data_IF_237717507210
#
_entry.id   IF_237717507210
#
_cell.length_a   1.000
_cell.length_b   1.000
_cell.length_c   1.000
_cell.angle_alpha   90.00
_cell.angle_beta   90.00
_cell.angle_gamma   90.00
#
_symmetry.space_group_name_H-M   'P 1'
#
loop_
_entity.id
_entity.type
_entity.pdbx_description
1 polymer ?
#
# COMPACT_ATOMS: atom_id res chain seq x y z
N UNK A 1 10.81 26.14 -63.96
CA UNK A 1 10.07 25.12 -63.38
C UNK A 1 9.91 25.72 -61.77
N UNK A 2 9.02 25.93 -61.04
CA UNK A 2 8.44 26.40 -60.27
C UNK A 2 8.31 25.44 -58.93
N UNK A 3 9.69 24.71 -58.12
CA UNK A 3 9.59 24.07 -57.12
C UNK A 3 8.69 24.16 -56.40
N UNK A 4 7.63 23.30 -55.70
CA UNK A 4 6.43 23.19 -55.38
C UNK A 4 6.90 23.56 -53.42
N UNK A 5 6.28 24.86 -52.79
CA UNK A 5 6.52 24.86 -51.83
C UNK A 5 5.92 23.85 -51.00
N UNK A 6 4.72 23.64 -51.12
CA UNK A 6 4.07 22.65 -50.29
C UNK A 6 4.99 21.25 -49.69
N UNK A 7 5.88 20.94 -50.31
CA UNK A 7 6.78 19.54 -49.64
C UNK A 7 7.61 20.36 -48.81
N UNK A 8 8.42 21.25 -48.20
CA UNK A 8 8.56 21.58 -46.89
C UNK A 8 7.70 22.01 -46.11
N UNK A 9 6.74 22.32 -46.37
CA UNK A 9 5.83 22.89 -45.06
C UNK A 9 5.25 21.25 -44.56
N UNK A 10 5.23 20.38 -45.60
CA UNK A 10 4.81 18.90 -44.82
C UNK A 10 5.94 18.30 -44.12
N UNK A 11 7.50 18.27 -44.85
CA UNK A 11 8.26 17.42 -44.03
C UNK A 11 8.53 18.37 -42.47
N UNK A 12 8.30 19.56 -42.89
CA UNK A 12 8.88 20.39 -41.50
C UNK A 12 7.64 20.27 -40.19
N UNK A 13 6.47 19.92 -41.06
CA UNK A 13 5.20 19.94 -39.73
C UNK A 13 5.50 18.29 -39.38
N UNK A 14 5.74 17.26 -40.18
CA UNK A 14 5.90 15.82 -40.18
C UNK A 14 6.98 16.25 -38.85
N UNK A 15 8.33 16.70 -38.98
CA UNK A 15 9.24 16.75 -38.00
C UNK A 15 8.79 17.22 -36.71
N UNK A 16 7.98 18.69 -36.37
CA UNK A 16 7.74 18.90 -35.47
C UNK A 16 7.10 18.45 -34.34
N UNK A 17 6.16 17.40 -35.60
CA UNK A 17 5.40 16.47 -34.76
C UNK A 17 5.87 15.36 -33.89
N UNK A 18 6.77 14.57 -34.60
CA UNK A 18 7.43 13.86 -34.62
C UNK A 18 8.83 14.08 -33.39
N UNK A 19 8.87 15.52 -33.00
CA UNK A 19 9.81 15.90 -31.62
C UNK A 19 8.59 15.98 -30.88
N UNK A 20 7.90 16.45 -30.86
CA UNK A 20 6.18 16.89 -29.66
C UNK A 20 6.34 15.26 -29.50
N UNK A 21 6.08 14.12 -30.28
CA UNK A 21 5.63 12.84 -30.08
C UNK A 21 7.03 12.51 -29.20
N UNK A 22 8.27 12.97 -29.46
CA UNK A 22 9.50 12.21 -28.84
C UNK A 22 9.81 12.54 -27.12
N UNK A 23 9.14 14.14 -27.70
CA UNK A 23 9.54 14.67 -26.21
C UNK A 23 8.46 14.32 -25.15
N UNK A 24 7.03 14.36 -25.52
CA UNK A 24 5.87 13.64 -24.70
C UNK A 24 6.53 12.43 -24.26
N UNK A 25 6.57 11.21 -24.91
CA UNK A 25 7.24 10.08 -24.92
C UNK A 25 7.99 10.44 -23.76
N UNK A 26 9.53 11.01 -23.63
CA UNK A 26 10.91 11.21 -22.95
C UNK A 26 9.40 11.98 -21.47
N UNK A 27 9.11 12.77 -21.53
CA UNK A 27 8.07 13.39 -20.61
C UNK A 27 7.31 12.16 -19.54
N UNK A 28 6.71 11.28 -20.49
CA UNK A 28 5.80 10.49 -19.97
C UNK A 28 6.86 9.31 -19.21
N UNK A 29 7.80 9.07 -19.56
CA UNK A 29 8.71 7.89 -19.36
C UNK A 29 9.96 8.48 -18.55
N UNK A 30 10.15 10.10 -18.28
CA UNK A 30 11.10 10.11 -17.54
C UNK A 30 10.31 10.00 -16.20
N UNK A 31 11.74 9.78 -15.20
CA UNK A 31 11.80 9.60 -13.87
C UNK A 31 11.18 10.94 -13.43
N UNK A 32 10.15 11.21 -12.65
CA UNK A 32 9.24 12.10 -11.60
C UNK A 32 10.44 11.60 -10.17
N UNK A 33 10.58 12.58 -9.61
CA UNK A 33 10.64 12.74 -7.78
C UNK A 33 9.91 11.65 -7.29
N UNK A 34 9.90 10.65 -7.71
CA UNK A 34 8.87 9.68 -6.35
C UNK A 34 9.10 9.89 -4.85
N UNK A 35 8.20 9.95 -4.25
CA UNK A 35 8.35 10.47 -3.25
C UNK A 35 8.25 8.82 -2.30
N UNK A 36 8.83 8.77 -1.41
CA UNK A 36 8.97 7.37 -0.70
C UNK A 36 7.85 6.90 0.03
N UNK A 37 7.25 5.76 -0.49
CA UNK A 37 5.96 5.88 0.02
C UNK A 37 5.50 5.25 1.65
N UNK A 38 6.52 5.05 2.52
CA UNK A 38 6.58 5.22 3.54
C UNK A 38 6.47 6.46 4.48
N UNK A 39 6.84 7.48 3.61
CA UNK A 39 6.65 8.91 4.09
C UNK A 39 5.43 9.59 4.39
N UNK A 40 4.40 8.86 3.73
CA UNK A 40 2.77 8.86 3.96
C UNK A 40 1.97 8.62 5.12
N UNK A 41 3.35 7.69 5.93
CA UNK A 41 2.29 7.13 7.29
C UNK A 41 3.23 7.96 8.42
N UNK A 42 2.49 7.87 9.01
CA UNK A 42 2.60 8.80 10.63
C UNK A 42 3.21 7.48 11.57
N UNK A 43 3.59 8.24 12.61
CA UNK A 43 3.92 7.96 13.96
C UNK A 43 2.72 7.07 14.81
N UNK A 44 1.56 7.81 14.36
CA UNK A 44 0.49 7.08 15.52
C UNK A 44 -0.23 6.22 14.34
N UNK A 45 0.41 5.64 13.13
CA UNK A 45 0.11 4.51 12.51
C UNK A 45 -0.05 2.97 13.75
N UNK A 46 -1.02 2.24 13.54
CA UNK A 46 -1.22 1.12 14.60
C UNK A 46 -0.49 -0.22 13.84
N UNK A 47 -0.48 0.34 11.95
CA UNK A 47 0.17 -1.11 11.43
C UNK A 47 0.62 -0.50 10.62
N UNK A 48 1.75 -0.45 10.20
CA UNK A 48 2.58 0.10 8.66
C UNK A 48 3.07 -1.32 8.22
N UNK A 49 2.80 -1.36 7.11
CA UNK A 49 3.59 -2.43 6.40
C UNK A 49 4.27 -1.91 4.85
N UNK A 50 5.47 -2.47 4.29
CA UNK A 50 6.34 -2.07 3.28
C UNK A 50 6.98 -2.77 2.63
N UNK A 51 6.72 -3.38 1.62
CA UNK A 51 7.30 -4.31 0.23
C UNK A 51 7.56 -3.53 -0.68
N UNK A 52 8.41 -4.13 -1.67
CA UNK A 52 8.75 -4.01 -3.31
C UNK A 52 7.94 -5.04 -3.21
N UNK A 53 7.07 -4.61 -5.19
CA UNK A 53 5.79 -5.61 -5.33
C UNK A 53 6.72 -6.51 -6.62
N UNK A 54 7.12 -7.43 -6.42
CA UNK A 54 8.24 -8.64 -7.19
C UNK A 54 7.39 -8.96 -8.35
N UNK A 55 7.16 -8.51 -9.77
CA UNK A 55 6.63 -8.72 -10.92
C UNK A 55 6.56 -10.57 -10.80
N UNK A 56 7.57 -10.61 -10.48
CA UNK A 56 7.42 -12.54 -10.80
C UNK A 56 7.42 -12.99 -10.29
N UNK A 57 7.03 -12.52 -8.92
CA UNK A 57 6.61 -13.29 -7.74
C UNK A 57 5.02 -13.56 -8.18
N UNK A 58 4.12 -15.08 -8.19
CA UNK A 58 2.97 -15.16 -8.57
C UNK A 58 1.71 -15.00 -7.89
N UNK A 59 2.47 -14.93 -6.37
CA UNK A 59 0.72 -14.52 -5.28
C UNK A 59 0.77 -13.19 -5.53
N UNK A 60 2.01 -12.26 -5.84
CA UNK A 60 1.69 -10.67 -5.84
C UNK A 60 1.19 -10.32 -7.86
N UNK A 61 1.58 -11.21 -8.47
CA UNK A 61 0.78 -11.02 -9.47
C UNK A 61 -0.38 -11.64 -9.66
N UNK A 62 -1.06 -12.92 -8.90
CA UNK A 62 -2.15 -13.00 -9.01
C UNK A 62 -3.14 -12.51 -8.31
N UNK A 63 -2.70 -11.64 -7.26
CA UNK A 63 -3.29 -10.69 -6.38
C UNK A 63 -3.78 -9.37 -7.68
N UNK A 64 -2.94 -9.08 -7.70
CA UNK A 64 -2.58 -7.95 -9.15
C UNK A 64 -3.81 -8.24 -10.36
N UNK A 65 -3.90 -8.98 -10.61
CA UNK A 65 -4.96 -9.68 -11.28
C UNK A 65 -6.13 -9.65 -11.31
N UNK A 66 -6.09 -10.55 -9.30
CA UNK A 66 -7.97 -10.31 -9.13
C UNK A 66 -8.28 -8.79 -8.88
N UNK A 67 -7.17 -7.84 -8.13
CA UNK A 67 -7.43 -6.71 -8.19
C UNK A 67 -8.22 -5.99 -9.03
N UNK A 68 -7.83 -6.53 -10.44
CA UNK A 68 -8.07 -5.49 -11.61
C UNK A 68 -8.93 -5.70 -12.21
N UNK A 69 -9.30 -7.42 -11.73
CA UNK A 69 -10.70 -7.77 -12.54
C UNK A 69 -11.77 -7.45 -11.61
N UNK A 70 -11.53 -7.22 -9.81
CA UNK A 70 -12.72 -6.71 -9.60
C UNK A 70 -12.99 -5.29 -10.04
N UNK A 71 -12.64 -4.70 -10.59
CA UNK A 71 -13.17 -3.10 -10.65
C UNK A 71 -14.23 -3.15 -11.65
N UNK A 72 -15.27 -2.60 -11.33
CA UNK A 72 -16.41 -2.67 -12.12
C UNK A 72 -16.22 -1.95 -12.89
N UNK A 73 -17.28 -2.46 -14.30
CA UNK A 73 -17.50 -1.83 -15.51
C UNK A 73 -17.07 -0.46 -15.69
N UNK A 74 -17.46 0.30 -14.69
CA UNK A 74 -17.77 1.90 -15.45
C UNK A 74 -16.21 2.03 -15.18
N UNK A 75 -15.06 1.08 -14.95
CA UNK A 75 -13.66 1.67 -14.52
C UNK A 75 -12.83 0.99 -15.48
N UNK A 76 -13.42 -0.01 -16.54
CA UNK A 76 -12.61 -0.62 -17.05
C UNK A 76 -11.47 0.25 -18.15
N UNK A 77 -12.08 1.41 -18.32
CA UNK A 77 -10.87 2.48 -18.31
C UNK A 77 -9.44 2.15 -18.22
N UNK A 78 -9.54 2.83 -16.43
CA UNK A 78 -8.69 2.37 -15.46
C UNK A 78 -8.19 1.13 -15.42
N UNK A 79 -8.73 0.11 -15.27
CA UNK A 79 -8.46 -1.14 -15.52
C UNK A 79 -7.38 -1.56 -16.98
N UNK A 80 -7.71 -1.09 -17.86
CA UNK A 80 -6.89 -0.75 -19.12
C UNK A 80 -5.42 0.06 -19.25
N UNK A 81 -5.79 0.75 -18.29
CA UNK A 81 -4.41 1.76 -17.90
C UNK A 81 -3.59 1.54 -16.68
N UNK A 82 -3.95 0.50 -16.13
CA UNK A 82 -3.12 0.25 -14.61
C UNK A 82 -2.12 -1.37 -15.41
N UNK A 83 -3.33 -2.06 -16.06
CA UNK A 83 -2.62 -3.14 -16.72
C UNK A 83 -1.61 -2.54 -18.22
N UNK A 84 -1.62 -1.42 -18.74
CA UNK A 84 -0.51 -0.68 -19.23
C UNK A 84 0.58 -0.19 -18.33
N UNK A 85 0.27 0.42 -17.39
CA UNK A 85 1.17 0.90 -16.36
C UNK A 85 2.16 -0.27 -15.94
N UNK A 86 1.45 -1.50 -15.81
CA UNK A 86 2.08 -2.60 -15.10
C UNK A 86 2.14 -2.63 -13.91
N UNK A 87 2.53 -3.62 -13.05
CA UNK A 87 2.53 -4.11 -11.49
C UNK A 87 3.55 -2.55 -10.58
N UNK A 88 2.85 -2.24 -9.59
CA UNK A 88 3.40 -1.32 -8.51
C UNK A 88 4.75 -2.05 -8.37
N UNK A 89 5.83 -1.03 -7.96
CA UNK A 89 6.97 -1.55 -7.76
C UNK A 89 7.61 -1.45 -6.33
N UNK A 90 7.11 -0.39 -6.06
CA UNK A 90 6.64 -0.45 -4.14
C UNK A 90 4.93 0.02 -3.68
N UNK A 91 5.00 -0.85 -2.58
CA UNK A 91 3.34 -0.18 -1.93
C UNK A 91 4.31 0.00 -0.63
N UNK A 92 3.44 0.74 0.53
CA UNK A 92 3.39 1.14 2.01
C UNK A 92 1.54 1.23 1.86
N UNK A 93 1.45 0.16 3.27
CA UNK A 93 0.20 -0.17 4.01
C UNK A 93 -0.07 0.78 5.14
N UNK A 94 -0.56 2.00 5.51
CA UNK A 94 -1.22 1.81 7.14
C UNK A 94 -1.86 2.34 7.38
N UNK A 95 -2.13 1.45 8.52
CA UNK A 95 -3.64 1.45 9.32
C UNK A 95 -3.85 2.62 10.54
N UNK A 96 -4.80 3.60 11.18
CA UNK A 96 -4.73 3.99 11.84
C UNK A 96 -6.20 3.70 12.55
N UNK A 97 -6.34 4.11 13.80
CA UNK A 97 -7.56 4.27 14.45
C UNK A 97 -8.21 5.19 14.71
N UNK A 98 -9.79 5.29 13.77
CA UNK A 98 -10.73 6.14 14.04
C UNK A 98 -12.23 5.58 14.48
N UNK A 99 -11.90 6.04 15.47
CA UNK A 99 -13.11 5.41 16.67
C UNK A 99 -14.74 5.43 15.69
N UNK A 100 -15.25 4.55 15.68
CA UNK A 100 -15.27 3.42 15.95
C UNK A 100 -14.25 2.03 14.95
N UNK A 101 -13.47 2.63 13.52
CA UNK A 101 -13.14 1.81 12.79
C UNK A 101 -12.10 1.87 12.55
N UNK A 102 -11.15 1.49 11.88
CA UNK A 102 -9.88 1.37 11.32
C UNK A 102 -10.29 2.23 9.59
N UNK A 103 -9.11 3.17 9.91
CA UNK A 103 -8.64 4.07 8.76
C UNK A 103 -7.53 3.45 8.22
N UNK A 104 -7.52 3.16 6.90
CA UNK A 104 -6.21 2.65 5.62
C UNK A 104 -5.94 3.75 4.66
N UNK A 105 -4.52 3.85 4.53
CA UNK A 105 -4.03 4.35 3.08
C UNK A 105 -2.94 3.60 2.42
N UNK A 106 -2.80 3.65 1.23
CA UNK A 106 -1.98 2.87 0.54
C UNK A 106 -1.55 3.86 -0.36
N UNK A 107 -0.09 3.51 -0.24
CA UNK A 107 0.91 4.42 -1.50
C UNK A 107 1.73 3.27 -2.16
N UNK A 108 1.54 3.62 -3.42
CA UNK A 108 1.85 2.65 -4.40
C UNK A 108 2.92 3.55 -5.32
N UNK A 109 4.24 3.13 -5.94
CA UNK A 109 4.86 3.93 -7.06
C UNK A 109 4.66 2.49 -8.16
N UNK A 110 4.26 3.37 -9.06
CA UNK A 110 4.53 2.89 -10.30
C UNK A 110 5.61 2.73 -11.55
N UNK A 111 6.43 1.60 -12.25
CA UNK A 111 7.98 1.74 -12.79
C UNK A 111 7.74 2.84 -13.71
N UNK A 112 6.86 2.65 -14.60
CA UNK A 112 6.94 3.70 -15.79
C UNK A 112 5.45 4.30 -16.04
N UNK A 113 5.05 5.39 -17.08
CA UNK A 113 4.04 5.95 -17.69
C UNK A 113 2.38 6.13 -16.78
N UNK A 114 2.83 6.33 -15.07
CA UNK A 114 2.39 6.79 -14.07
C UNK A 114 1.69 8.17 -14.42
N UNK A 115 2.71 9.08 -15.24
CA UNK A 115 1.75 10.60 -15.44
C UNK A 115 0.39 10.19 -16.65
N UNK A 116 0.15 9.00 -17.44
CA UNK A 116 -0.85 9.64 -18.05
C UNK A 116 -1.85 9.47 -16.98
N UNK A 117 -1.86 8.67 -15.35
CA UNK A 117 -3.09 9.00 -14.66
C UNK A 117 -3.01 9.68 -13.68
N UNK A 118 -2.00 10.91 -13.80
CA UNK A 118 -1.98 11.94 -13.51
C UNK A 118 -2.85 13.24 -14.22
N UNK A 119 -2.91 13.10 -15.33
CA UNK A 119 -3.50 13.93 -16.31
C UNK A 119 -5.11 14.44 -15.59
N UNK A 120 -6.09 12.82 -16.00
CA UNK A 120 -7.17 13.07 -15.69
C UNK A 120 -7.67 13.73 -14.18
N UNK A 121 -6.49 13.31 -13.13
CA UNK A 121 -6.30 13.82 -11.62
C UNK A 121 -6.32 15.32 -11.59
N UNK A 122 -5.47 16.11 -12.43
CA UNK A 122 -5.19 17.63 -12.63
C UNK A 122 -6.16 17.93 -13.47
N UNK A 123 -7.18 17.24 -14.33
CA UNK A 123 -7.97 18.20 -15.27
C UNK A 123 -9.42 18.02 -13.95
N UNK A 124 -9.61 16.95 -13.25
CA UNK A 124 -11.21 16.93 -12.97
C UNK A 124 -11.15 16.79 -11.36
N UNK A 125 -10.05 16.76 -10.88
CA UNK A 125 -9.61 16.22 -8.95
C UNK A 125 -9.52 17.54 -8.53
N UNK A 126 -10.04 17.52 -7.32
CA UNK A 126 -9.55 18.15 -6.54
C UNK A 126 -8.39 18.57 -6.01
N UNK A 127 -8.15 19.37 -5.39
CA UNK A 127 -6.66 20.03 -5.03
C UNK A 127 -6.37 20.12 -3.54
N UNK A 128 -5.08 19.74 -3.18
CA UNK A 128 -4.50 19.75 -1.44
C UNK A 128 -3.19 19.49 -1.42
N UNK A 129 -2.79 21.09 -1.39
CA UNK A 129 -1.29 20.92 -1.00
C UNK A 129 -0.39 20.65 -1.94
N UNK A 130 -0.67 20.10 -2.80
CA UNK A 130 -0.15 20.17 -4.38
C UNK A 130 -0.22 18.87 -4.63
N UNK A 131 -1.51 17.87 -3.85
CA UNK A 131 -1.58 16.89 -4.37
C UNK A 131 -3.02 16.87 -4.69
N UNK A 132 -3.32 16.13 -6.23
CA UNK A 132 -4.68 15.92 -6.83
C UNK A 132 -5.57 15.03 -7.11
N UNK A 133 -6.47 14.40 -6.07
CA UNK A 133 -7.51 13.54 -5.89
C UNK A 133 -9.21 13.70 -6.42
N UNK A 134 -9.34 12.61 -6.50
CA UNK A 134 -10.79 12.09 -6.59
C UNK A 134 -10.95 11.89 -5.09
N UNK A 135 -12.76 12.33 -5.05
CA UNK A 135 -13.17 11.31 -3.87
C UNK A 135 -14.48 11.51 -3.92
N UNK A 136 -15.25 9.98 -3.67
CA UNK A 136 -16.55 9.70 -3.15
C UNK A 136 -16.82 10.03 -2.51
N UNK A 137 -18.25 10.42 -2.29
CA UNK A 137 -18.96 10.59 -0.99
C UNK A 137 -20.47 9.38 -0.88
N UNK A 138 -20.11 9.01 0.14
CA UNK A 138 -19.68 8.30 1.12
C UNK A 138 -18.12 7.26 0.46
N UNK A 139 -17.21 7.28 0.82
CA UNK A 139 -16.26 6.22 0.72
C UNK A 139 -14.96 6.76 0.31
N UNK A 140 -14.10 6.31 -0.48
CA UNK A 140 -12.70 6.29 -0.97
C UNK A 140 -11.57 7.49 -1.56
N UNK A 141 -11.31 7.93 -1.30
CA UNK A 141 -10.78 9.19 -1.91
C UNK A 141 -9.08 8.17 -2.54
N UNK A 142 -9.14 8.74 -3.77
CA UNK A 142 -8.00 7.87 -5.01
C UNK A 142 -7.15 9.34 -5.46
N UNK A 143 -5.74 9.87 -4.87
CA UNK A 143 -5.11 10.56 -5.48
C UNK A 143 -3.64 10.41 -5.96
N UNK A 144 -2.83 11.72 -6.16
CA UNK A 144 -1.56 11.55 -6.60
C UNK A 144 -0.78 12.37 -6.32
N UNK A 145 0.46 12.43 -5.75
CA UNK A 145 1.14 13.38 -5.01
C UNK A 145 3.06 13.02 -5.50
N UNK A 146 3.17 14.02 -6.54
CA UNK A 146 4.88 13.91 -6.69
C UNK A 146 5.18 12.48 -7.28
N UNK A 147 4.27 11.57 -8.19
CA UNK A 147 4.35 10.21 -8.47
C UNK A 147 3.68 9.03 -7.87
N UNK A 148 3.39 9.15 -6.83
CA UNK A 148 3.03 8.08 -6.20
C UNK A 148 1.24 8.31 -6.14
N UNK A 149 0.77 7.23 -6.19
CA UNK A 149 -0.52 6.80 -6.29
C UNK A 149 -0.68 6.87 -4.85
N UNK A 150 -1.70 7.11 -4.73
CA UNK A 150 -2.50 7.12 -2.72
C UNK A 150 -3.68 7.09 -3.30
N UNK A 151 -4.50 5.66 -2.23
CA UNK A 151 -5.66 4.84 -1.80
C UNK A 151 -5.90 5.43 -0.43
N UNK A 152 -7.39 5.99 0.03
CA UNK A 152 -7.54 6.31 1.12
C UNK A 152 -8.69 5.93 1.46
N UNK A 153 -9.26 5.35 2.86
CA UNK A 153 -10.58 5.84 3.17
C UNK A 153 -11.27 6.56 3.38
N UNK A 154 -11.17 7.30 3.10
CA UNK A 154 -11.89 8.69 2.87
C UNK A 154 -11.33 10.11 2.56
N UNK A 155 -11.57 11.23 2.17
CA UNK A 155 -10.91 12.58 2.28
C UNK A 155 -10.08 13.06 2.92
N UNK A 156 -10.53 12.80 4.49
CA UNK A 156 -10.04 13.34 5.58
C UNK A 156 -8.13 12.50 5.70
N UNK A 157 -8.56 11.49 5.26
CA UNK A 157 -7.67 10.54 5.18
C UNK A 157 -6.79 10.22 4.28
N UNK A 158 -6.96 10.60 3.30
CA UNK A 158 -6.29 11.30 2.01
C UNK A 158 -5.13 12.68 2.47
N UNK A 159 -6.11 14.03 2.97
CA UNK A 159 -5.35 14.87 3.49
C UNK A 159 -4.62 14.62 4.71
N UNK A 160 -4.75 13.79 5.49
CA UNK A 160 -4.12 13.34 6.57
C UNK A 160 -2.23 12.72 6.01
N UNK A 161 -2.61 12.12 5.18
CA UNK A 161 -1.38 11.21 4.39
C UNK A 161 -0.70 12.24 3.79
N UNK A 162 -1.15 13.25 2.80
CA UNK A 162 -0.60 14.41 2.29
C UNK A 162 0.28 15.49 3.60
N UNK A 163 -0.04 15.63 5.19
CA UNK A 163 0.11 16.46 5.59
C UNK A 163 1.24 15.73 6.56
N UNK A 164 1.26 14.40 6.50
CA UNK A 164 2.02 13.14 6.80
C UNK A 164 3.22 13.52 6.34
N UNK A 165 3.33 13.36 5.00
CA UNK A 165 4.42 13.52 4.28
C UNK A 165 5.05 15.17 3.93
N UNK A 166 4.40 15.98 4.41
CA UNK A 166 4.96 17.67 4.27
C UNK A 166 5.37 17.87 5.60
N UNK A 167 4.72 17.11 6.85
CA UNK A 167 5.80 17.12 7.56
C UNK A 167 7.12 16.27 8.53
N UNK A 168 7.22 15.01 7.42
CA UNK A 168 8.21 14.35 7.12
C UNK A 168 9.69 15.03 6.20
N UNK A 169 9.24 15.90 5.62
CA UNK A 169 10.24 16.66 4.99
C UNK A 169 10.90 17.44 5.58
N UNK A 170 10.35 18.22 6.77
CA UNK A 170 11.10 18.99 7.59
C UNK A 170 11.53 18.22 8.73
N UNK A 171 11.28 17.09 9.19
CA UNK A 171 12.11 16.49 9.97
C UNK A 171 12.46 15.26 9.95
N UNK A 172 13.56 14.65 10.59
CA UNK A 172 14.94 13.45 10.24
C UNK A 172 13.11 12.33 9.84
N UNK A 173 13.51 11.52 8.78
CA UNK A 173 12.55 10.72 8.05
C UNK A 173 12.38 9.93 9.22
N UNK A 174 10.83 9.26 9.62
CA UNK A 174 10.12 8.28 9.92
C UNK A 174 10.80 7.19 9.35
N UNK A 175 12.34 6.56 10.30
CA UNK A 175 12.30 5.06 9.72
C UNK A 175 11.40 4.48 10.66
N UNK A 176 10.38 3.80 10.43
CA UNK A 176 10.50 2.30 10.65
C UNK A 176 11.72 2.09 10.25
N UNK A 177 12.85 1.41 10.98
CA UNK A 177 13.75 0.90 10.47
C UNK A 177 12.89 -0.89 10.25
N UNK A 178 12.86 -1.12 9.16
CA UNK A 178 11.94 -2.26 8.79
C UNK A 178 12.73 -3.33 9.96
N UNK A 179 11.93 -4.08 10.36
CA UNK A 179 12.12 -5.28 11.39
C UNK A 179 13.65 -6.42 10.81
N UNK A 180 14.56 -6.00 11.86
CA UNK A 180 16.44 -6.38 11.02
C UNK A 180 15.89 -8.12 10.41
N UNK A 181 14.92 -8.85 11.04
CA UNK A 181 14.93 -10.57 10.88
C UNK A 181 13.94 -11.08 10.09
N UNK A 182 13.07 -10.10 9.73
CA UNK A 182 11.94 -10.64 9.38
C UNK A 182 12.29 -9.98 7.59
N UNK A 183 13.03 -9.06 7.08
CA UNK A 183 13.21 -8.15 5.83
C UNK A 183 13.23 -8.95 4.90
N UNK A 184 14.53 -10.22 5.14
CA UNK A 184 15.02 -11.36 4.14
C UNK A 184 13.70 -12.31 4.33
N UNK A 185 13.19 -12.11 4.56
CA UNK A 185 12.33 -13.32 4.55
C UNK A 185 10.34 -13.80 3.87
N UNK A 186 10.49 -12.48 4.22
CA UNK A 186 8.52 -11.89 3.63
C UNK A 186 8.97 -10.59 2.54
N UNK A 187 8.05 -10.54 1.85
CA UNK A 187 7.90 -9.63 0.82
C UNK A 187 7.61 -8.22 1.17
N UNK A 188 6.41 -8.49 2.22
CA UNK A 188 5.75 -7.11 3.47
C UNK A 188 6.70 -7.82 4.51
N UNK A 189 7.42 -6.19 4.76
CA UNK A 189 7.58 -6.19 6.62
C UNK A 189 7.41 -5.08 6.65
N UNK A 190 6.92 -4.84 8.26
CA UNK A 190 6.97 -3.29 9.22
C UNK A 190 6.38 -3.79 10.35
N UNK A 191 6.28 -2.80 10.83
CA UNK A 191 5.54 -2.76 12.11
C UNK A 191 4.25 -2.60 12.84
N UNK A 192 4.06 -2.88 13.77
CA UNK A 192 2.56 -3.02 14.42
C UNK A 192 2.37 -2.58 16.13
N UNK A 193 1.79 -1.90 15.99
CA UNK A 193 1.37 -0.92 17.55
C UNK A 193 0.60 -2.36 17.95
N UNK A 194 0.73 -2.78 19.02
CA UNK A 194 0.22 -4.17 20.38
C UNK A 194 -1.18 -4.01 20.42
N UNK A 195 -1.83 -2.95 20.38
CA UNK A 195 -3.14 -2.21 20.13
C UNK A 195 -3.94 -2.42 18.88
N UNK A 196 -3.15 -2.63 17.94
CA UNK A 196 -3.76 -3.40 16.23
C UNK A 196 -4.22 -4.31 16.88
N UNK A 197 -4.32 -5.98 17.47
CA UNK A 197 -4.13 -6.91 17.44
C UNK A 197 -5.20 -7.12 18.75
N UNK A 198 -4.53 -6.46 20.15
CA UNK A 198 -4.75 -6.45 21.16
C UNK A 198 -5.56 -5.63 21.73
N UNK A 199 -7.06 -5.42 21.99
CA UNK A 199 -8.11 -5.12 22.73
C UNK A 199 -7.43 -4.12 23.54
N UNK A 200 -8.12 -2.78 24.00
CA UNK A 200 -7.29 -2.49 25.28
C UNK A 200 -7.61 -2.99 26.87
N UNK A 201 -8.95 -4.03 26.16
CA UNK A 201 -9.27 -4.46 28.17
C UNK A 201 -7.94 -5.77 28.25
N UNK A 202 -6.78 -5.85 27.62
CA UNK A 202 -5.50 -6.48 28.16
C UNK A 202 -4.28 -6.03 29.02
N UNK A 203 -4.87 -5.32 29.73
CA UNK A 203 -4.06 -5.22 31.11
C UNK A 203 -2.73 -4.75 30.29
N UNK A 204 -1.31 -4.95 30.71
CA UNK A 204 -0.15 -4.35 30.44
C UNK A 204 0.11 -5.11 29.15
N UNK A 205 -0.43 -4.00 27.74
CA UNK A 205 0.28 -4.27 26.71
C UNK A 205 1.49 -4.28 26.32
N UNK A 206 2.88 -4.68 25.83
CA UNK A 206 3.82 -4.80 25.48
C UNK A 206 3.90 -2.98 24.83
N UNK A 207 5.02 -2.15 25.38
CA UNK A 207 4.68 -0.80 25.02
C UNK A 207 5.60 -1.12 23.72
N UNK A 208 6.15 -1.66 22.81
CA UNK A 208 7.26 -1.66 21.86
C UNK A 208 6.53 -2.05 20.57
N UNK A 209 7.16 -1.75 19.63
CA UNK A 209 6.14 -2.36 18.21
C UNK A 209 6.76 -3.64 18.13
N UNK A 210 5.41 -4.45 17.63
CA UNK A 210 5.80 -5.85 17.18
C UNK A 210 6.74 -5.38 15.87
N UNK A 211 7.31 -6.43 15.06
CA UNK A 211 7.68 -6.88 13.99
C UNK A 211 6.60 -7.33 13.27
N UNK A 212 6.47 -7.48 11.81
CA UNK A 212 5.12 -7.99 11.14
C UNK A 212 6.32 -8.12 9.63
N UNK A 213 5.95 -9.72 9.32
CA UNK A 213 6.25 -9.93 7.79
C UNK A 213 4.93 -10.45 7.41
N UNK A 214 4.80 -10.53 6.13
CA UNK A 214 3.73 -10.94 5.06
C UNK A 214 4.21 -11.57 4.02
N UNK A 215 3.88 -12.59 3.10
CA UNK A 215 4.04 -13.56 1.92
C UNK A 215 2.40 -13.27 1.50
N UNK A 216 2.18 -12.74 0.24
CA UNK A 216 1.35 -13.18 -0.46
C UNK A 216 1.49 -14.04 -1.42
N UNK A 217 0.58 -15.84 -1.35
CA UNK A 217 1.01 -16.45 -1.52
C UNK A 217 -0.09 -16.90 -3.19
N UNK A 218 -1.27 -15.79 -2.81
CA UNK A 218 -2.04 -16.13 -3.99
C UNK A 218 -3.36 -14.96 -3.66
N UNK A 219 -4.00 -15.20 -4.92
CA UNK A 219 -5.26 -13.94 -4.29
C UNK A 219 -5.90 -14.09 -3.26
N UNK A 220 -6.18 -15.17 -2.71
CA UNK A 220 -6.98 -15.48 -1.55
C UNK A 220 -5.98 -16.80 -0.45
N UNK A 221 -4.87 -16.34 -0.82
CA UNK A 221 -4.00 -16.79 0.60
C UNK A 221 -2.64 -15.87 1.37
N UNK A 222 -2.26 -16.06 2.62
CA UNK A 222 -1.54 -15.14 3.23
C UNK A 222 -0.72 -15.71 4.20
N UNK A 223 0.53 -15.33 3.99
CA UNK A 223 1.04 -16.13 5.30
C UNK A 223 1.60 -14.67 5.65
N UNK A 224 2.04 -15.42 7.18
CA UNK A 224 2.62 -14.00 7.96
C UNK A 224 3.39 -14.25 9.17
N UNK A 225 4.01 -13.40 9.91
CA UNK A 225 4.62 -13.62 10.86
C UNK A 225 4.67 -12.30 11.95
N UNK A 226 4.26 -12.18 13.35
CA UNK A 226 4.78 -11.43 13.75
C UNK A 226 5.82 -11.33 15.52
N UNK A 227 6.38 -10.64 15.43
CA UNK A 227 7.40 -11.16 16.53
C UNK A 227 7.62 -9.88 17.36
N UNK A 228 7.40 -10.11 18.57
CA UNK A 228 7.52 -9.32 19.82
C UNK A 228 8.42 -9.54 20.81
N UNK A 229 8.77 -8.54 21.00
CA UNK A 229 9.93 -8.19 22.41
C UNK A 229 9.31 -7.76 23.27
N UNK A 230 9.26 -8.74 24.29
CA UNK A 230 8.77 -8.01 25.40
C UNK A 230 9.55 -7.88 26.81
N UNK A 231 9.08 -6.71 27.54
CA UNK A 231 9.96 -6.27 28.75
C UNK A 231 9.96 -7.27 30.15
N UNK A 232 8.68 -8.21 29.65
CA UNK A 232 9.02 -9.33 30.86
C UNK A 232 8.49 -10.49 30.63
N UNK A 233 8.86 -11.80 31.32
CA UNK A 233 8.03 -13.16 31.20
C UNK A 233 6.58 -12.71 30.93
N UNK A 234 6.38 -11.96 32.06
CA UNK A 234 4.84 -11.63 32.19
C UNK A 234 3.99 -11.40 31.65
N UNK A 235 4.95 -10.44 30.79
CA UNK A 235 4.21 -9.62 29.24
C UNK A 235 4.31 -10.79 28.39
N UNK A 236 5.10 -11.46 28.40
CA UNK A 236 5.23 -12.11 26.83
C UNK A 236 3.84 -13.14 27.41
N UNK A 237 4.06 -13.70 28.58
CA UNK A 237 2.82 -14.60 29.03
C UNK A 237 1.10 -14.06 28.92
N UNK A 238 1.26 -12.68 28.89
CA UNK A 238 0.09 -12.05 28.22
C UNK A 238 -0.28 -11.70 26.85
N UNK A 239 0.62 -11.33 26.05
CA UNK A 239 0.95 -11.72 25.31
C UNK A 239 0.36 -12.98 24.07
N UNK A 240 0.91 -14.16 24.94
CA UNK A 240 0.50 -15.55 24.34
C UNK A 240 -1.04 -15.46 24.88
N UNK A 241 -1.65 -15.61 25.92
CA UNK A 241 -3.50 -15.73 26.05
C UNK A 241 -3.91 -14.84 25.18
N UNK A 242 -3.48 -13.49 25.04
CA UNK A 242 -4.17 -12.67 23.93
C UNK A 242 -4.30 -13.04 22.71
N UNK A 243 -3.52 -13.49 21.88
CA UNK A 243 -3.22 -14.28 21.08
C UNK A 243 -4.44 -15.27 20.86
N UNK A 244 -4.54 -16.43 21.93
CA UNK A 244 -5.40 -17.09 21.99
C UNK A 244 -7.06 -16.98 21.41
N UNK A 245 -7.02 -15.32 21.92
CA UNK A 245 -8.92 -15.01 21.67
C UNK A 245 -8.15 -14.68 20.45
N UNK A 246 -7.57 -14.02 19.82
CA UNK A 246 -7.11 -13.25 18.66
C UNK A 246 -7.41 -14.46 17.32
N UNK A 247 -7.23 -15.66 18.05
CA UNK A 247 -6.80 -16.91 17.20
C UNK A 247 -8.70 -17.05 16.61
N UNK A 248 -8.95 -17.53 17.88
CA UNK A 248 -10.76 -17.65 17.83
C UNK A 248 -11.26 -16.42 16.96
N UNK A 249 -10.96 -15.53 17.26
CA UNK A 249 -11.88 -14.45 16.83
C UNK A 249 -11.43 -14.24 15.22
N UNK A 250 -10.26 -14.33 14.77
CA UNK A 250 -10.10 -14.32 13.38
C UNK A 250 -10.77 -15.69 12.75
N UNK A 251 -10.53 -16.86 13.35
CA UNK A 251 -11.25 -18.54 12.86
C UNK A 251 -12.47 -18.29 12.46
N UNK A 252 -13.28 -17.65 13.29
CA UNK A 252 -15.10 -16.95 13.42
C UNK A 252 -14.91 -16.19 11.90
N UNK A 253 -14.28 -15.31 11.94
CA UNK A 253 -14.59 -14.43 10.75
C UNK A 253 -14.43 -14.87 9.23
N UNK A 254 -12.69 -15.60 9.24
CA UNK A 254 -12.60 -16.50 8.05
C UNK A 254 -13.48 -17.45 7.88
N UNK A 255 -14.13 -18.22 8.78
CA UNK A 255 -14.63 -19.70 8.33
C UNK A 255 -16.13 -19.06 8.28
N UNK A 256 -16.32 -17.97 8.43
CA UNK A 256 -17.88 -17.75 8.35
C UNK A 256 -18.33 -16.88 6.52
N UNK A 257 -16.75 -16.75 6.09
CA UNK A 257 -16.17 -16.15 4.69
C UNK A 257 -15.98 -17.53 3.98
N UNK A 258 -16.01 -18.92 4.80
CA UNK A 258 -15.60 -19.75 3.97
C UNK A 258 -14.27 -20.78 3.73
N UNK A 259 -13.83 -19.68 4.15
CA UNK A 259 -12.00 -19.22 4.33
C UNK A 259 -11.72 -20.84 5.38
N UNK A 260 -9.87 -20.21 5.54
CA UNK A 260 -9.63 -21.76 6.54
C UNK A 260 -8.55 -20.41 6.96
N UNK A 261 -8.25 -21.23 8.33
CA UNK A 261 -6.52 -20.35 8.77
C UNK A 261 -6.08 -21.21 9.62
N UNK A 262 -4.75 -20.82 9.87
CA UNK A 262 -4.00 -21.89 11.20
C UNK A 262 -2.93 -21.02 11.43
N UNK A 263 -3.27 -21.00 12.46
CA UNK A 263 -1.85 -20.32 13.59
C UNK A 263 -0.88 -21.77 14.24
N UNK A 264 0.59 -20.75 14.42
CA UNK A 264 1.26 -21.27 15.06
C UNK A 264 1.66 -20.46 16.04
N UNK A 265 1.89 -20.44 17.43
CA UNK A 265 2.89 -19.50 18.67
C UNK A 265 3.62 -20.25 19.19
N UNK A 266 4.60 -19.55 19.48
CA UNK A 266 5.76 -20.11 21.16
C UNK A 266 6.44 -19.09 21.25
N UNK A 267 7.07 -19.45 22.49
CA UNK A 267 7.70 -18.73 23.38
C UNK A 267 9.01 -18.50 23.98
N UNK A 268 10.15 -17.36 23.51
CA UNK A 268 11.31 -18.31 24.17
C UNK A 268 11.89 -16.85 25.27
N UNK A 269 11.98 -17.01 26.68
CA UNK A 269 11.73 -16.52 27.47
C UNK A 269 10.61 -14.92 27.47
N UNK A 270 11.37 -13.29 26.95
CA UNK A 270 10.40 -12.09 26.79
C UNK A 270 10.20 -12.01 25.15
N UNK A 271 10.54 -13.53 24.00
CA UNK A 271 10.54 -13.58 23.26
C UNK A 271 9.05 -14.39 22.50
N UNK A 272 8.44 -13.27 21.89
CA UNK A 272 6.69 -13.94 21.21
C UNK A 272 6.93 -13.87 19.80
N UNK A 273 6.64 -14.75 18.92
CA UNK A 273 6.16 -15.48 18.40
C UNK A 273 4.73 -15.80 17.49
N UNK A 274 4.18 -15.53 16.31
CA UNK A 274 2.89 -16.04 16.04
C UNK A 274 2.93 -16.18 14.56
N UNK A 275 2.83 -17.24 14.26
CA UNK A 275 2.73 -17.56 12.23
C UNK A 275 1.56 -17.39 12.32
N UNK A 276 0.75 -17.37 11.45
CA UNK A 276 -0.75 -17.45 11.03
C UNK A 276 -0.57 -17.43 9.36
N UNK A 277 -1.49 -18.11 8.79
CA UNK A 277 -1.80 -18.67 7.23
C UNK A 277 -3.64 -18.55 7.11
N UNK A 278 -3.76 -17.34 5.93
CA UNK A 278 -5.64 -17.55 6.14
C UNK A 278 -5.61 -18.01 4.39
N UNK A 279 -6.27 -18.51 4.13
CA UNK A 279 -6.81 -19.53 2.81
C UNK A 279 -8.32 -19.42 2.44
N UNK A 280 -8.30 -18.75 1.36
CA UNK A 280 -9.71 -18.99 0.69
C UNK A 280 -10.79 -17.17 1.46
N UNK A 281 -9.86 -16.33 1.64
CA UNK A 281 -10.83 -15.51 2.33
C UNK A 281 -10.66 -14.57 1.63
N UNK A 282 -11.37 -13.34 1.08
CA UNK A 282 -11.58 -12.14 0.71
C UNK A 282 -10.76 -11.00 1.28
N UNK A 283 -9.56 -10.63 0.52
CA UNK A 283 -8.94 -9.37 0.93
C UNK A 283 -9.80 -7.99 0.66
N UNK A 284 -10.12 -8.49 -0.12
CA UNK A 284 -11.18 -7.01 -0.75
C UNK A 284 -12.59 -7.41 -0.75
N UNK A 285 -13.59 -6.83 -0.13
CA UNK A 285 -15.13 -6.84 -0.08
C UNK A 285 -15.58 -6.79 -1.50
#
# INVERSE_FOLDING_TARGET
MRKHPQKRYLRFGCAVTLLLAAAFTVWLFSNTNQVPTSSFASTNALLVLQGPLNPHDEGVKDLWEHTLSSLRREEEWLEKVLRWLGMPLEMTVAFYRSEPSLIGIAAVNFPKGYRLLWIPFRIFGKHYKGAHYFASTPGTALGMYGGTLILADDEATFCLAIDNLLRAKGQQKFHLSPPRRLRDRYDFVGAMNPRFLLPQDYGQLPSDLAEVGIDIIGANELKGEVFWICQSEREAEAVMKALDRVEKEIAREVGSEGGRCSFRKWREGMFVWWEFRLIEFTLFP
#
